data_IF_465367931982
#
_entry.id   IF_465367931982
#
_cell.length_a   1.000
_cell.length_b   1.000
_cell.length_c   1.000
_cell.angle_alpha   90.00
_cell.angle_beta   90.00
_cell.angle_gamma   90.00
#
_symmetry.space_group_name_H-M   'P 1'
#
loop_
_entity.id
_entity.type
_entity.pdbx_description
1 polymer ?
#
# COMPACT_ATOMS: atom_id res chain seq x y z
N UNK A 1 14.29 8.28 -1.02
CA UNK A 1 13.83 7.65 0.18
C UNK A 1 14.55 6.45 0.38
N UNK A 2 14.22 5.81 1.62
CA UNK A 2 14.80 3.93 1.74
C UNK A 2 13.91 3.25 1.99
N UNK A 3 13.79 2.20 1.01
CA UNK A 3 13.06 1.26 1.67
C UNK A 3 13.19 0.34 3.42
N UNK A 4 12.27 0.34 3.75
CA UNK A 4 12.10 -0.27 4.54
C UNK A 4 12.56 -1.82 4.77
N UNK A 5 12.76 -2.84 5.74
CA UNK A 5 13.17 -3.53 5.59
C UNK A 5 12.81 -5.02 6.59
N UNK A 6 12.37 -5.51 6.65
CA UNK A 6 11.91 -6.62 7.82
C UNK A 6 13.28 -6.35 8.63
N UNK A 7 12.87 -6.88 10.04
CA UNK A 7 14.05 -6.90 10.88
C UNK A 7 14.41 -7.89 11.22
N UNK A 8 14.20 -9.55 10.58
CA UNK A 8 14.38 -10.39 11.20
C UNK A 8 15.59 -11.10 9.89
N UNK A 9 15.92 -10.49 8.78
CA UNK A 9 16.18 -10.83 7.89
C UNK A 9 16.73 -9.92 6.39
N UNK A 10 16.18 -8.54 6.93
CA UNK A 10 16.61 -7.28 6.08
C UNK A 10 16.12 -7.31 4.81
N UNK A 11 15.29 -8.18 4.17
CA UNK A 11 14.55 -7.93 2.88
C UNK A 11 13.75 -7.11 3.24
N UNK A 12 13.92 -6.48 1.90
CA UNK A 12 12.92 -5.12 1.36
C UNK A 12 11.28 -5.77 1.32
N UNK A 13 10.82 -5.10 2.46
CA UNK A 13 9.81 -4.68 2.66
C UNK A 13 8.38 -3.92 1.92
N UNK A 14 7.18 -4.32 1.39
CA UNK A 14 6.43 -3.49 0.17
C UNK A 14 4.88 -3.25 0.72
N UNK A 15 4.57 -3.97 1.68
CA UNK A 15 2.82 -3.77 1.76
C UNK A 15 2.96 -2.95 3.06
N UNK A 16 1.21 -2.35 3.29
CA UNK A 16 1.34 -1.44 3.97
C UNK A 16 0.96 0.26 4.03
N UNK A 17 0.54 0.77 4.57
CA UNK A 17 1.22 2.38 4.83
C UNK A 17 2.95 2.90 4.51
N UNK A 18 3.30 1.97 5.71
CA UNK A 18 4.73 2.21 5.95
C UNK A 18 5.28 1.08 5.57
N UNK A 19 5.23 0.40 4.63
CA UNK A 19 6.32 -0.66 3.67
C UNK A 19 6.37 -1.81 5.21
N UNK A 20 5.52 -1.89 6.28
CA UNK A 20 6.31 -2.86 6.96
C UNK A 20 6.45 -4.67 7.06
N UNK A 21 5.37 -4.56 6.04
CA UNK A 21 4.98 -6.16 5.83
C UNK A 21 6.19 -6.63 4.31
N UNK A 22 6.69 -7.55 4.33
CA UNK A 22 7.32 -8.06 3.30
C UNK A 22 6.98 -9.14 2.34
N UNK A 23 5.51 -9.70 2.79
CA UNK A 23 4.99 -10.73 1.57
C UNK A 23 3.33 -10.06 2.31
N UNK A 24 2.36 -10.69 1.10
CA UNK A 24 1.28 -11.13 1.17
C UNK A 24 1.14 -11.72 2.02
N UNK A 25 1.47 -12.46 2.27
CA UNK A 25 1.05 -13.43 3.74
C UNK A 25 0.73 -12.95 4.69
N UNK A 26 1.79 -12.27 5.53
CA UNK A 26 2.15 -11.77 6.34
C UNK A 26 1.24 -10.34 6.45
N UNK A 27 1.43 -9.81 5.50
CA UNK A 27 0.01 -8.65 5.14
C UNK A 27 -1.47 -9.13 5.35
N UNK A 28 -1.48 -9.78 4.96
CA UNK A 28 -3.16 -10.80 5.25
C UNK A 28 -3.44 -11.39 6.48
N UNK A 29 -2.44 -12.35 7.12
CA UNK A 29 -2.41 -12.67 8.24
C UNK A 29 -2.00 -11.77 9.23
N UNK A 30 -1.26 -10.46 9.32
CA UNK A 30 -1.74 -9.02 10.11
C UNK A 30 -3.07 -8.81 10.19
N UNK A 31 -3.46 -8.49 8.91
CA UNK A 31 -5.14 -8.19 8.72
C UNK A 31 -6.06 -8.88 9.65
N UNK A 32 -6.11 -10.01 9.55
CA UNK A 32 -7.04 -10.94 9.87
C UNK A 32 -6.75 -11.08 12.06
N UNK A 33 -5.39 -10.79 12.51
CA UNK A 33 -5.58 -11.10 13.81
C UNK A 33 -5.22 -9.59 14.35
N UNK A 34 -5.32 -8.57 13.64
CA UNK A 34 -5.04 -7.12 13.86
C UNK A 34 -6.27 -6.42 13.99
N UNK A 35 -7.14 -6.51 12.62
CA UNK A 35 -8.31 -5.53 12.24
C UNK A 35 -9.12 -6.66 12.23
N UNK A 36 -9.14 -7.96 12.24
CA UNK A 36 -10.56 -8.97 12.20
C UNK A 36 -10.74 -9.53 13.66
N UNK A 37 -9.50 -9.84 14.47
CA UNK A 37 -9.30 -10.85 15.45
C UNK A 37 -9.42 -12.29 15.38
N UNK A 38 -8.80 -12.97 14.17
CA UNK A 38 -9.15 -13.70 14.00
C UNK A 38 -7.49 -14.35 14.24
N UNK A 39 -7.25 -15.35 15.20
CA UNK A 39 -5.68 -16.09 14.69
C UNK A 39 -5.70 -17.08 13.34
N UNK A 40 -4.39 -17.12 13.11
CA UNK A 40 -4.11 -18.20 11.94
C UNK A 40 -2.71 -18.82 11.96
N UNK A 41 -2.75 -19.60 11.36
CA UNK A 41 -0.97 -20.29 11.08
C UNK A 41 0.16 -19.40 11.48
N UNK A 42 -0.04 -18.23 10.92
CA UNK A 42 1.11 -17.08 10.98
C UNK A 42 1.59 -16.81 12.30
N UNK A 43 -0.01 -15.96 12.76
CA UNK A 43 -0.54 -15.28 13.82
C UNK A 43 -1.04 -16.27 14.97
N UNK A 44 -0.82 -16.75 15.92
CA UNK A 44 -1.60 -18.00 16.22
C UNK A 44 -1.87 -17.31 17.83
N UNK A 45 -1.70 -16.34 17.86
CA UNK A 45 -2.07 -15.74 19.53
C UNK A 45 -3.12 -14.80 19.03
N UNK A 46 -3.68 -14.07 19.70
CA UNK A 46 -4.66 -13.17 19.97
C UNK A 46 -3.96 -11.86 20.07
N UNK A 47 -4.42 -10.35 19.56
CA UNK A 47 -3.59 -8.84 19.89
C UNK A 47 -4.32 -8.91 20.84
N UNK A 48 -3.35 -8.32 22.17
CA UNK A 48 -3.50 -7.71 23.16
C UNK A 48 -4.77 -6.06 22.90
N UNK A 49 -5.64 -6.02 23.58
CA UNK A 49 -5.76 -4.50 23.01
C UNK A 49 -4.50 -3.34 24.09
N UNK A 50 -4.95 -2.59 23.41
CA UNK A 50 -4.05 -1.12 23.95
C UNK A 50 -4.24 -0.63 25.45
N UNK A 51 -2.98 -1.38 26.24
CA UNK A 51 -2.66 -0.90 27.24
C UNK A 51 -2.68 -2.50 28.12
N UNK A 52 -2.82 -3.21 27.71
CA UNK A 52 -3.38 -4.99 28.54
C UNK A 52 -1.64 -5.24 28.22
N UNK A 53 -1.16 -5.19 27.11
CA UNK A 53 0.15 -5.09 27.48
C UNK A 53 1.22 -4.46 28.57
N UNK A 54 0.95 -3.01 28.22
CA UNK A 54 1.39 -2.42 29.68
C UNK A 54 1.20 -2.68 31.01
N UNK A 55 0.19 -3.18 30.78
CA UNK A 55 0.19 -3.78 32.66
C UNK A 55 0.73 -5.11 32.93
N UNK A 56 1.90 -5.34 32.58
CA UNK A 56 3.10 -6.27 33.20
C UNK A 56 2.27 -7.76 32.75
N UNK A 57 1.05 -8.39 32.65
CA UNK A 57 0.94 -9.78 32.79
C UNK A 57 0.18 -10.05 31.53
N UNK A 58 0.97 -9.68 30.89
CA UNK A 58 0.58 -10.20 29.03
C UNK A 58 -1.28 -10.28 29.27
N UNK A 59 -1.68 -11.43 28.24
CA UNK A 59 -2.86 -11.32 27.85
C UNK A 59 -3.46 -12.73 28.98
N UNK A 60 -4.33 -12.35 29.39
CA UNK A 60 -4.77 -13.86 30.32
C UNK A 60 -4.84 -15.24 29.34
N UNK A 61 -4.09 -15.86 30.21
CA UNK A 61 -3.71 -17.15 30.18
C UNK A 61 -5.04 -17.79 29.24
N UNK A 62 -6.19 -17.64 29.06
CA UNK A 62 -7.27 -18.20 28.49
C UNK A 62 -6.90 -17.62 27.35
N UNK A 63 -6.60 -16.28 26.55
CA UNK A 63 -6.33 -15.26 25.88
C UNK A 63 -5.37 -16.14 24.78
N UNK A 64 -4.36 -16.66 25.62
CA UNK A 64 -3.32 -17.53 24.90
C UNK A 64 -3.49 -18.44 24.36
N UNK A 65 -2.75 -19.24 23.09
CA UNK A 65 -3.11 -20.02 22.41
C UNK A 65 -1.83 -21.47 24.04
N UNK A 66 -2.04 -21.46 25.00
CA UNK A 66 -1.81 -22.39 25.95
C UNK A 66 -2.35 -23.63 26.01
N UNK A 67 -3.41 -23.92 25.69
CA UNK A 67 -4.91 -24.98 25.99
C UNK A 67 -4.68 -25.71 24.49
N UNK A 68 -4.03 -25.06 23.18
CA UNK A 68 -4.05 -26.17 22.32
C UNK A 68 -4.98 -26.29 21.45
N UNK A 69 -6.54 -25.41 21.95
CA UNK A 69 -8.00 -25.76 22.05
C UNK A 69 -8.53 -24.85 21.25
N UNK A 70 -9.25 -24.77 19.95
CA UNK A 70 -9.56 -23.63 19.53
C UNK A 70 -8.82 -22.55 18.51
N UNK A 71 -7.73 -22.87 18.75
CA UNK A 71 -6.26 -22.00 17.97
C UNK A 71 -5.40 -22.73 17.48
N UNK A 72 -5.02 -21.98 16.12
CA UNK A 72 -5.56 -20.89 15.58
C UNK A 72 -6.87 -21.25 15.04
N UNK A 73 -7.79 -20.05 14.92
CA UNK A 73 -9.54 -20.22 14.61
C UNK A 73 -8.98 -20.52 12.88
N UNK A 74 -8.18 -19.75 12.25
CA UNK A 74 -7.85 -20.74 10.87
C UNK A 74 -7.15 -21.22 10.57
N UNK A 75 -7.19 -22.36 9.90
CA UNK A 75 -6.50 -23.72 9.97
C UNK A 75 -6.09 -24.19 8.51
N UNK A 76 -5.26 -24.89 8.21
CA UNK A 76 -4.89 -25.71 6.55
C UNK A 76 -5.45 -27.01 7.47
N UNK A 77 -6.40 -27.82 5.99
CA UNK A 77 -7.41 -28.57 6.06
C UNK A 77 -7.52 -29.29 4.97
N UNK A 78 -5.85 -30.19 4.80
CA UNK A 78 -5.20 -31.15 3.79
C UNK A 78 -6.03 -32.42 3.42
N UNK A 79 -6.46 -32.97 4.98
CA UNK A 79 -7.74 -34.46 5.36
C UNK A 79 -9.21 -34.03 5.01
N UNK A 80 -9.43 -32.49 4.38
CA UNK A 80 -10.84 -32.09 4.13
C UNK A 80 -11.57 -33.23 3.33
N UNK A 81 -12.72 -33.47 3.46
CA UNK A 81 -13.48 -34.31 2.79
C UNK A 81 -14.01 -33.39 1.27
N UNK A 82 -14.51 -33.93 0.59
CA UNK A 82 -15.05 -33.03 -0.64
C UNK A 82 -16.17 -31.93 -0.24
N UNK A 83 -15.66 -30.92 -0.76
CA UNK A 83 -15.98 -29.35 -0.37
C UNK A 83 -15.56 -29.21 0.86
N UNK A 84 -14.32 -29.21 1.80
CA UNK A 84 -13.86 -28.31 2.78
C UNK A 84 -12.83 -27.41 1.75
N UNK A 85 -12.86 -26.39 2.22
CA UNK A 85 -11.35 -25.43 2.09
C UNK A 85 -10.28 -26.13 2.44
N UNK A 86 -9.26 -26.64 1.94
CA UNK A 86 -8.16 -27.04 1.86
C UNK A 86 -7.29 -26.29 2.67
N UNK A 87 -6.85 -25.05 1.89
CA UNK A 87 -5.92 -23.82 2.59
C UNK A 87 -6.77 -23.32 3.64
N UNK A 88 -5.69 -22.60 4.66
CA UNK A 88 -6.52 -21.53 5.08
C UNK A 88 -6.83 -20.68 4.56
N UNK A 89 -7.28 -19.30 5.10
CA UNK A 89 -7.86 -18.37 4.69
C UNK A 89 -7.45 -17.11 3.94
N UNK A 90 -6.47 -17.03 5.17
CA UNK A 90 -5.15 -15.87 4.74
C UNK A 90 -4.40 -16.69 3.72
N UNK A 91 -4.21 -17.75 3.61
CA UNK A 91 -3.33 -18.70 1.94
C UNK A 91 -4.00 -18.11 0.64
N UNK A 92 -5.54 -18.39 1.06
CA UNK A 92 -6.65 -18.45 -0.08
C UNK A 92 -6.83 -17.00 -0.48
N UNK A 93 -6.94 -15.78 0.53
CA UNK A 93 -6.57 -14.35 0.83
C UNK A 93 -5.21 -13.48 -0.45
N UNK A 94 -4.18 -14.78 0.04
CA UNK A 94 -3.08 -14.36 -0.22
C UNK A 94 -2.70 -14.54 -2.00
N UNK A 95 -3.18 -16.04 -2.03
CA UNK A 95 -3.26 -15.87 -3.50
C UNK A 95 -4.50 -15.50 -4.50
N UNK A 96 -5.45 -14.88 -4.14
CA UNK A 96 -6.41 -14.15 -4.53
C UNK A 96 -5.47 -12.82 -4.92
N UNK A 97 -5.18 -12.20 -4.09
CA UNK A 97 -4.14 -10.41 -4.26
C UNK A 97 -3.19 -10.81 -5.41
N UNK A 98 -2.46 -11.76 -5.00
CA UNK A 98 -1.60 -11.86 -5.82
C UNK A 98 -1.41 -12.73 -7.45
N UNK A 99 -2.72 -12.74 -7.63
CA UNK A 99 -3.31 -13.35 -8.79
C UNK A 99 -4.60 -12.04 -9.58
N UNK A 100 -4.51 -11.05 -9.07
CA UNK A 100 -5.31 -10.03 -9.50
C UNK A 100 -4.01 -9.00 -10.58
N UNK A 101 -4.96 -8.83 -11.16
CA UNK A 101 -4.08 -8.01 -12.64
C UNK A 101 -4.11 -6.60 -11.99
N UNK A 102 -2.96 -5.89 -12.03
CA UNK A 102 -3.29 -4.30 -11.59
C UNK A 102 -3.94 -3.59 -12.62
N UNK A 103 -4.47 -2.61 -12.08
CA UNK A 103 -5.74 -1.69 -12.55
C UNK A 103 -4.84 -1.15 -14.01
N UNK A 104 -5.29 -1.19 -15.02
CA UNK A 104 -5.11 -0.47 -16.69
C UNK A 104 -5.06 0.90 -16.52
N UNK A 105 -4.31 1.72 -16.87
CA UNK A 105 -4.61 3.06 -17.44
C UNK A 105 -5.61 3.09 -18.30
N UNK A 106 -6.44 4.39 -18.71
CA UNK A 106 -7.42 4.35 -18.99
C UNK A 106 -8.31 5.61 -19.68
N UNK A 107 -8.88 5.90 -20.46
CA UNK A 107 -9.92 6.80 -21.02
C UNK A 107 -10.39 7.42 -19.77
N UNK A 108 -10.46 9.32 -19.60
CA UNK A 108 -11.31 9.45 -18.67
C UNK A 108 -12.56 10.14 -19.13
N UNK A 109 -13.93 10.20 -18.57
CA UNK A 109 -14.93 10.96 -18.46
C UNK A 109 -15.43 11.64 -17.63
N UNK A 110 -15.10 13.10 -17.80
CA UNK A 110 -15.70 14.18 -17.04
C UNK A 110 -17.00 14.82 -17.68
N UNK A 111 -17.93 15.09 -16.73
CA UNK A 111 -19.31 15.95 -17.14
C UNK A 111 -19.78 14.97 -18.05
N UNK A 112 -19.60 13.46 -18.38
CA UNK A 112 -20.28 13.19 -19.76
C UNK A 112 -19.63 13.00 -21.27
N UNK A 113 -18.04 14.20 -20.88
CA UNK A 113 -17.44 14.18 -21.60
C UNK A 113 -15.85 13.50 -21.81
N UNK A 114 -15.60 12.80 -22.53
CA UNK A 114 -14.41 12.16 -23.02
C UNK A 114 -13.43 13.47 -23.22
N UNK A 115 -12.23 13.21 -21.63
CA UNK A 115 -11.18 14.17 -21.62
C UNK A 115 -9.91 13.44 -23.31
N UNK A 116 -9.63 14.79 -23.32
CA UNK A 116 -7.94 14.51 -24.88
C UNK A 116 -7.21 13.98 -24.21
N UNK A 117 -6.96 12.95 -25.68
CA UNK A 117 -5.54 11.85 -25.41
C UNK A 117 -4.44 12.75 -25.32
N UNK A 118 -4.90 13.86 -25.74
CA UNK A 118 -3.64 15.51 -25.82
C UNK A 118 -2.99 15.94 -24.01
N UNK A 119 -4.43 15.68 -23.68
CA UNK A 119 -4.27 16.52 -22.28
C UNK A 119 -3.40 15.78 -21.17
N UNK A 120 -3.89 14.03 -21.38
CA UNK A 120 -3.65 12.94 -20.24
C UNK A 120 -2.36 13.26 -20.98
N UNK A 121 -1.62 13.11 -22.47
CA UNK A 121 -0.47 13.20 -22.85
C UNK A 121 0.52 14.00 -22.17
N UNK A 122 0.28 15.20 -22.34
CA UNK A 122 0.60 16.33 -21.78
C UNK A 122 1.05 16.31 -20.41
N UNK A 123 0.06 16.01 -19.34
CA UNK A 123 -0.27 15.87 -17.99
C UNK A 123 0.86 14.49 -17.77
N UNK A 124 1.36 13.41 -18.58
CA UNK A 124 2.25 12.37 -17.95
C UNK A 124 3.52 12.96 -18.54
N UNK A 125 4.13 13.76 -19.36
CA UNK A 125 5.18 14.43 -19.24
C UNK A 125 5.24 15.81 -18.52
N UNK A 126 4.39 16.44 -17.98
CA UNK A 126 4.33 16.99 -16.82
C UNK A 126 4.71 16.53 -15.27
N UNK A 127 4.21 15.52 -15.43
CA UNK A 127 4.32 14.93 -13.96
C UNK A 127 5.63 14.32 -13.87
N UNK A 128 6.61 14.06 -15.06
CA UNK A 128 7.94 13.83 -14.95
C UNK A 128 8.72 15.05 -14.85
N UNK A 129 8.60 15.85 -15.95
CA UNK A 129 9.21 17.51 -15.74
C UNK A 129 9.21 17.82 -14.67
N UNK A 130 8.09 17.90 -13.52
CA UNK A 130 8.29 19.38 -12.25
C UNK A 130 8.35 18.43 -11.36
N UNK A 131 8.92 16.55 -11.42
CA UNK A 131 9.88 15.75 -10.45
C UNK A 131 8.49 14.51 -9.52
N UNK A 132 7.25 14.79 -10.34
CA UNK A 132 6.27 13.93 -9.44
C UNK A 132 6.78 11.74 -9.59
N UNK A 133 7.42 11.70 -10.73
CA UNK A 133 8.40 11.02 -10.81
C UNK A 133 9.20 10.08 -10.32
N UNK A 134 9.58 11.13 -9.98
CA UNK A 134 10.63 10.71 -8.92
C UNK A 134 11.02 10.06 -7.70
N UNK A 135 9.43 9.76 -6.66
CA UNK A 135 8.70 8.72 -6.07
C UNK A 135 8.26 8.52 -6.46
N UNK A 136 6.99 9.12 -7.24
CA UNK A 136 6.10 7.91 -8.07
C UNK A 136 6.43 7.15 -9.44
N UNK A 137 7.75 6.65 -9.36
CA UNK A 137 8.40 6.01 -10.78
C UNK A 137 7.43 5.02 -11.27
N UNK A 138 7.06 5.45 -12.54
CA UNK A 138 6.08 4.72 -13.61
C UNK A 138 6.66 3.83 -14.33
N UNK A 139 7.88 2.89 -13.80
CA UNK A 139 8.22 1.90 -13.99
C UNK A 139 9.59 1.48 -13.30
N UNK A 140 9.55 1.15 -11.54
CA UNK A 140 10.11 0.50 -11.41
C UNK A 140 11.06 -0.52 -11.30
N UNK A 141 10.45 -1.60 -12.72
CA UNK A 141 11.31 -2.44 -13.10
C UNK A 141 10.38 -4.09 -13.08
N UNK A 142 10.70 -5.36 -13.39
CA UNK A 142 10.02 -6.41 -13.24
C UNK A 142 10.27 -7.28 -11.72
N UNK A 143 9.36 -8.10 -11.90
CA UNK A 143 9.08 -9.23 -10.76
C UNK A 143 10.75 -9.57 -11.30
N UNK A 144 11.06 -10.41 -9.85
CA UNK A 144 12.13 -11.95 -10.15
C UNK A 144 11.42 -12.59 -10.87
N UNK A 145 12.17 -13.95 -11.01
CA UNK A 145 11.62 -15.21 -11.23
C UNK A 145 10.65 -15.90 -9.97
N UNK A 146 9.83 -16.36 -10.16
CA UNK A 146 8.44 -16.76 -9.39
C UNK A 146 8.83 -18.21 -8.95
N UNK A 147 8.67 -18.17 -7.38
CA UNK A 147 8.80 -19.66 -6.93
C UNK A 147 7.16 -20.14 -7.03
N UNK A 148 6.19 -19.02 -7.35
CA UNK A 148 4.72 -19.50 -7.49
C UNK A 148 4.25 -20.04 -8.80
N UNK A 149 4.17 -19.79 -10.05
CA UNK A 149 4.08 -20.17 -11.17
C UNK A 149 4.96 -18.87 -12.38
N UNK A 150 5.23 -19.40 -13.31
CA UNK A 150 6.12 -19.43 -14.53
C UNK A 150 5.52 -17.91 -14.76
N UNK A 151 4.01 -17.81 -14.94
CA UNK A 151 3.66 -16.54 -15.36
C UNK A 151 3.81 -15.13 -14.92
N UNK A 152 4.48 -15.47 -13.47
CA UNK A 152 4.41 -14.12 -12.01
C UNK A 152 6.36 -13.65 -12.66
N UNK A 153 6.92 -14.22 -13.19
CA UNK A 153 8.27 -13.80 -13.72
C UNK A 153 8.10 -13.06 -14.59
N UNK A 154 9.79 -12.50 -14.23
CA UNK A 154 10.21 -11.20 -14.80
C UNK A 154 8.55 -10.16 -15.78
N UNK A 155 7.62 -10.19 -14.71
CA UNK A 155 6.61 -9.57 -15.39
C UNK A 155 6.67 -7.71 -14.89
N UNK A 156 6.68 -6.48 -16.13
CA UNK A 156 7.05 -5.57 -15.54
C UNK A 156 5.81 -5.11 -14.33
N UNK A 157 6.21 -3.94 -13.95
CA UNK A 157 5.54 -3.68 -12.90
C UNK A 157 5.03 -1.95 -12.96
N UNK A 158 4.40 -1.90 -13.38
CA UNK A 158 3.54 -0.27 -13.92
C UNK A 158 2.74 0.35 -12.42
N UNK A 159 4.05 0.34 -11.46
CA UNK A 159 2.81 0.98 -10.25
C UNK A 159 3.00 2.41 -9.52
N UNK A 160 3.57 3.18 -10.79
CA UNK A 160 3.89 4.27 -10.32
C UNK A 160 4.55 4.86 -8.61
N UNK A 161 5.38 4.21 -8.30
CA UNK A 161 5.58 3.80 -6.88
C UNK A 161 7.20 3.48 -6.86
N UNK A 162 8.22 4.02 -6.46
CA UNK A 162 9.62 3.42 -6.33
C UNK A 162 9.73 2.53 -4.76
N UNK A 163 8.11 2.46 -4.44
CA UNK A 163 8.00 1.28 -3.18
C UNK A 163 9.00 2.04 -1.98
N UNK A 164 9.26 3.03 -2.21
CA UNK A 164 10.71 3.54 -0.90
C UNK A 164 9.31 4.23 0.38
N UNK A 165 10.28 4.97 1.58
CA UNK A 165 9.60 5.35 2.51
C UNK A 165 10.17 6.79 2.70
N UNK A 166 9.37 7.44 2.32
CA UNK A 166 9.84 9.04 2.43
C UNK A 166 9.19 9.85 3.54
N UNK A 167 9.92 10.73 3.86
CA UNK A 167 9.13 12.00 4.98
C UNK A 167 8.24 13.05 4.16
N UNK A 168 7.20 12.46 4.75
CA UNK A 168 5.95 13.18 4.36
C UNK A 168 5.73 14.78 4.97
N UNK A 169 6.36 14.78 5.89
CA UNK A 169 6.48 16.04 6.82
C UNK A 169 5.69 16.21 7.99
N UNK A 170 5.49 17.26 8.61
CA UNK A 170 4.33 17.47 9.86
C UNK A 170 3.53 17.87 9.88
N UNK A 171 2.63 18.04 8.37
CA UNK A 171 1.35 18.07 7.73
C UNK A 171 0.65 16.50 7.40
N UNK A 172 1.30 15.29 7.84
CA UNK A 172 0.92 14.24 7.13
C UNK A 172 1.37 13.41 8.12
N UNK A 173 2.01 13.53 9.21
CA UNK A 173 2.28 12.95 10.52
C UNK A 173 1.45 12.28 11.39
N UNK A 174 1.41 11.03 11.42
CA UNK A 174 0.57 9.96 12.29
C UNK A 174 0.95 10.11 13.66
N UNK A 175 2.39 10.20 14.08
CA UNK A 175 2.82 9.89 15.13
C UNK A 175 2.90 8.12 15.67
N UNK A 176 3.18 7.19 14.17
CA UNK A 176 3.20 5.88 14.52
C UNK A 176 3.86 5.12 13.87
N UNK A 177 4.96 4.60 14.34
CA UNK A 177 6.56 4.42 13.66
C UNK A 177 5.80 2.26 13.67
N UNK A 178 6.15 1.69 12.55
CA UNK A 178 6.18 0.64 12.15
C UNK A 178 7.07 0.04 11.34
N UNK A 179 7.58 -1.03 11.53
CA UNK A 179 8.99 -1.34 11.31
C UNK A 179 9.54 -0.56 11.24
N UNK A 180 11.00 0.20 9.91
CA UNK A 180 12.31 1.14 10.53
C UNK A 180 11.48 2.43 10.18
N UNK A 181 10.07 2.06 9.76
CA UNK A 181 9.45 4.15 9.76
C UNK A 181 8.67 4.55 10.77
N UNK A 182 9.10 5.57 10.73
CA UNK A 182 8.80 6.85 12.02
C UNK A 182 7.67 7.51 11.71
N UNK A 183 6.62 8.78 12.63
CA UNK A 183 5.48 8.76 12.49
C UNK A 183 5.26 9.76 11.15
N UNK A 184 6.01 9.96 10.31
CA UNK A 184 6.05 11.09 9.36
C UNK A 184 6.16 10.45 7.99
N UNK A 185 6.96 9.10 7.99
CA UNK A 185 7.48 8.25 7.35
C UNK A 185 6.66 7.40 6.71
N UNK A 186 6.09 7.89 5.13
CA UNK A 186 5.45 6.82 4.50
C UNK A 186 5.90 5.99 2.96
N UNK A 187 4.92 5.15 2.75
CA UNK A 187 5.58 4.38 1.38
C UNK A 187 4.70 5.24 0.56
N UNK A 188 5.94 5.36 -0.58
CA UNK A 188 5.40 5.85 -1.63
C UNK A 188 3.64 4.82 -2.71
N UNK A 189 2.76 5.32 -1.97
CA UNK A 189 1.16 4.92 -2.32
C UNK A 189 1.59 4.52 -4.08
N UNK A 190 1.40 2.95 -4.57
CA UNK A 190 1.21 2.86 -6.10
C UNK A 190 -0.12 3.96 -6.70
N UNK A 191 0.56 4.64 -7.92
CA UNK A 191 -1.03 5.10 -8.44
C UNK A 191 -1.62 4.57 -9.46
N UNK A 192 -1.20 3.23 -10.26
CA UNK A 192 -1.98 2.34 -10.40
C UNK A 192 -3.57 2.22 -9.79
N UNK A 193 -4.52 2.72 -10.86
CA UNK A 193 -5.67 2.92 -10.30
C UNK A 193 -6.18 3.91 -9.74
N UNK A 194 -5.60 5.20 -9.24
CA UNK A 194 -5.78 6.65 -8.91
C UNK A 194 -7.24 6.76 -9.08
N UNK A 195 -6.98 6.95 -10.29
CA UNK A 195 -8.57 7.78 -11.10
C UNK A 195 -10.21 6.77 -10.60
N UNK A 196 -9.74 6.00 -9.77
CA UNK A 196 -10.89 5.16 -9.45
C UNK A 196 -10.83 4.75 -7.85
N UNK A 197 -10.09 5.78 -7.05
CA UNK A 197 -10.09 5.88 -6.02
C UNK A 197 -10.86 6.96 -5.27
N UNK A 198 -11.25 6.89 -4.26
CA UNK A 198 -12.63 7.78 -3.65
C UNK A 198 -11.81 8.68 -2.71
N UNK A 199 -11.05 8.22 -1.74
CA UNK A 199 -9.99 8.79 -0.81
C UNK A 199 -8.76 8.70 -1.01
N UNK A 200 -7.82 9.86 -0.40
CA UNK A 200 -6.52 10.16 -1.22
C UNK A 200 -6.00 10.71 0.37
N UNK A 201 -4.47 10.39 0.23
CA UNK A 201 -3.52 10.09 1.14
C UNK A 201 -3.39 9.13 2.27
N UNK A 202 -3.31 8.98 3.11
CA UNK A 202 -2.48 7.47 4.16
C UNK A 202 -4.39 7.97 5.12
N UNK A 203 -4.78 8.63 5.74
CA UNK A 203 -5.68 8.79 6.52
C UNK A 203 -7.28 9.08 5.64
N UNK A 204 -7.23 8.66 4.54
CA UNK A 204 -8.61 9.58 3.41
C UNK A 204 -9.41 10.74 3.85
N UNK A 205 -8.45 11.82 4.41
CA UNK A 205 -8.91 13.03 4.54
C UNK A 205 -9.52 13.87 3.27
N UNK A 206 -8.87 13.54 2.30
CA UNK A 206 -9.49 13.54 1.32
C UNK A 206 -10.23 13.35 0.17
N UNK A 207 -11.12 13.83 -1.19
CA UNK A 207 -10.89 13.18 -2.15
C UNK A 207 -10.64 14.11 -3.35
N UNK A 208 -10.28 14.74 -3.21
CA UNK A 208 -9.66 15.76 -4.19
C UNK A 208 -8.26 15.92 -4.35
N UNK A 209 -7.57 15.89 -5.74
CA UNK A 209 -6.44 15.63 -6.17
C UNK A 209 -5.67 16.49 -5.45
N UNK A 210 -5.97 17.61 -6.07
CA UNK A 210 -5.37 19.28 -6.02
C UNK A 210 -5.32 19.68 -4.52
N UNK A 211 -5.77 18.95 -3.26
CA UNK A 211 -5.86 18.93 -1.93
C UNK A 211 -4.48 18.26 -1.22
N UNK A 212 -4.69 16.61 -2.12
CA UNK A 212 -3.96 15.61 -1.98
C UNK A 212 -2.60 16.45 -2.58
N UNK A 213 -2.18 16.66 -3.35
CA UNK A 213 -0.88 17.18 -4.17
C UNK A 213 -0.42 18.08 -2.94
N UNK A 214 -1.45 19.28 -2.63
CA UNK A 214 -0.95 20.48 -2.40
C UNK A 214 -0.42 19.95 -0.39
N UNK A 215 -1.31 18.54 0.11
CA UNK A 215 -0.97 18.35 1.11
C UNK A 215 0.64 17.70 1.31
N UNK A 216 1.67 17.33 0.27
CA UNK A 216 2.82 16.82 0.08
C UNK A 216 3.60 17.99 0.70
N UNK A 217 2.90 19.16 0.54
CA UNK A 217 3.90 20.36 1.75
C UNK A 217 3.77 20.70 2.54
N UNK A 218 4.76 20.09 3.36
CA UNK A 218 4.69 20.53 4.92
C UNK A 218 6.03 20.37 5.62
N UNK A 219 6.64 21.21 6.64
CA UNK A 219 7.80 21.28 7.44
C UNK A 219 7.90 19.83 7.22
N UNK A 220 9.50 19.45 6.86
CA UNK A 220 10.40 18.69 6.86
C UNK A 220 9.77 16.99 5.41
N UNK A 221 8.82 17.48 5.00
CA UNK A 221 8.69 17.01 3.37
C UNK A 221 9.95 17.20 2.00
N UNK A 222 10.09 15.79 1.75
CA UNK A 222 10.74 15.75 0.65
C UNK A 222 10.23 16.18 -0.60
N UNK A 223 8.76 15.94 -0.77
CA UNK A 223 7.99 16.58 -1.81
C UNK A 223 7.57 18.23 -2.01
N UNK A 224 8.27 18.93 -0.92
CA UNK A 224 7.91 19.80 -0.66
C UNK A 224 8.66 20.66 -2.44
N UNK A 225 9.64 20.30 -2.62
CA UNK A 225 9.70 21.33 -4.49
C UNK A 225 9.09 20.85 -5.42
N UNK A 226 8.67 19.39 -5.19
CA UNK A 226 7.93 19.20 -6.46
C UNK A 226 6.48 19.52 -6.56
N UNK A 227 5.67 19.50 -4.71
CA UNK A 227 4.51 20.60 -4.68
C UNK A 227 4.69 21.85 -5.10
N UNK A 228 5.83 22.96 -4.74
CA UNK A 228 6.27 24.08 -5.78
C UNK A 228 6.11 24.27 -7.18
N UNK A 229 6.81 23.19 -7.65
CA UNK A 229 6.92 23.40 -9.29
C UNK A 229 5.25 22.93 -9.76
N UNK A 230 4.46 22.30 -9.16
CA UNK A 230 3.18 21.78 -9.13
C UNK A 230 2.38 23.77 -9.16
N UNK A 231 2.72 24.20 -7.93
CA UNK A 231 2.23 25.37 -8.15
C UNK A 231 2.52 26.27 -8.81
N UNK A 232 4.07 26.40 -9.70
CA UNK A 232 4.07 27.35 -10.16
C UNK A 232 3.70 26.57 -11.82
N UNK A 233 2.97 25.52 -11.98
CA UNK A 233 2.34 25.82 -13.55
C UNK A 233 0.95 26.51 -13.70
N UNK A 234 0.88 26.60 -15.18
CA UNK A 234 -0.32 27.19 -15.54
C UNK A 234 -1.88 26.42 -15.04
N UNK A 235 -2.74 27.15 -15.12
CA UNK A 235 -4.15 26.10 -14.89
C UNK A 235 -4.34 25.21 -16.00
N UNK A 236 -3.78 25.46 -17.15
CA UNK A 236 -4.06 24.41 -18.20
C UNK A 236 -3.07 23.31 -17.92
N UNK A 237 -2.15 23.65 -17.47
CA UNK A 237 -0.75 22.28 -17.01
C UNK A 237 -1.41 22.03 -15.86
N UNK A 238 -1.75 22.24 -14.85
CA UNK A 238 -2.50 21.37 -13.82
C UNK A 238 -3.35 20.55 -14.05
N UNK A 239 -4.82 21.13 -14.81
CA UNK A 239 -5.71 20.54 -15.75
C UNK A 239 -4.86 18.82 -16.29
N UNK A 240 -4.29 19.45 -17.26
CA UNK A 240 -3.55 18.04 -17.96
C UNK A 240 -2.79 16.98 -16.88
N UNK A 241 -2.08 17.60 -15.54
CA UNK A 241 -1.48 16.92 -15.05
C UNK A 241 -2.92 15.91 -14.31
N UNK A 242 -4.00 16.64 -13.92
CA UNK A 242 -4.66 16.25 -13.13
C UNK A 242 -5.45 15.25 -13.93
N UNK A 243 -5.80 15.52 -15.40
CA UNK A 243 -6.52 14.27 -16.27
C UNK A 243 -5.36 12.93 -16.22
N UNK A 244 -4.30 13.54 -16.25
CA UNK A 244 -3.25 12.09 -16.48
C UNK A 244 -3.43 11.06 -14.98
N UNK A 245 -3.51 11.98 -13.86
CA UNK A 245 -3.64 10.94 -12.60
C UNK A 245 -5.01 10.42 -12.21
N UNK A 246 -6.49 10.89 -13.07
CA UNK A 246 -7.15 10.41 -13.04
C UNK A 246 -7.15 9.36 -14.07
N UNK A 247 -6.50 8.97 -15.35
CA UNK A 247 -6.51 8.13 -16.19
C UNK A 247 -5.68 6.87 -15.59
N UNK A 248 -4.87 6.68 -14.54
CA UNK A 248 -4.02 5.73 -13.52
C UNK A 248 -5.44 4.91 -13.18
#
# INVERSE_FOLDING_TARGET
>A
GTFNRNGNDGTISRFGWKAQNKSLQLFSGEAYNVEMGITNEVFPQERPLPGEDQQGSGLPSNCLNLSGTGYPEDTSNPSGGSNAAVLDDVSAFSNFMRFLAPPQPGGVVLNGQPVSTTSIANGQALFRSIGCANCHNPSPGTTQTSNFVPGLSNVPVPAFSDLEIHHMGSGLADNVSQGGAGGDQFRTAPLWGLGQRIFLLHDGRTTNLIIAIRSHASNGSEATTVERNFGALTPSQQQDLLNFLRSL
#
